data_IF_334412960979
#
_entry.id   IF_334412960979
#
_cell.length_a   1.000
_cell.length_b   1.000
_cell.length_c   1.000
_cell.angle_alpha   90.00
_cell.angle_beta   90.00
_cell.angle_gamma   90.00
#
_symmetry.space_group_name_H-M   'P 1'
#
loop_
_entity.id
_entity.type
_entity.pdbx_description
1 polymer ?
#
# COMPACT_ATOMS: atom_id res chain seq x y z
N UNK A 1 4.42 -15.36 3.06
CA UNK A 1 5.44 -15.08 3.16
C UNK A 1 5.60 -13.92 1.54
N UNK A 2 6.60 -13.27 1.98
CA UNK A 2 5.97 -11.82 1.19
C UNK A 2 7.01 -12.19 0.09
N UNK A 3 7.28 -11.93 -1.07
CA UNK A 3 8.27 -11.96 -1.95
C UNK A 3 8.28 -10.55 -2.74
N UNK A 4 9.77 -9.95 -2.95
CA UNK A 4 9.99 -8.76 -3.93
C UNK A 4 9.33 -9.03 -5.53
N UNK A 5 8.44 -8.05 -5.79
CA UNK A 5 7.88 -8.11 -7.41
C UNK A 5 5.96 -8.12 -6.69
N UNK A 6 5.99 -8.72 -5.47
CA UNK A 6 4.16 -9.06 -4.81
C UNK A 6 3.74 -7.51 -4.87
N UNK A 7 2.35 -7.90 -5.11
CA UNK A 7 1.46 -7.07 -4.73
C UNK A 7 1.18 -7.09 -2.95
N UNK A 8 1.60 -5.62 -2.49
CA UNK A 8 1.34 -5.49 -1.13
C UNK A 8 0.13 -4.59 -0.75
N UNK A 9 -0.40 -5.51 0.77
CA UNK A 9 -1.45 -3.66 1.22
C UNK A 9 -0.57 -3.19 2.32
N UNK A 10 -0.45 -2.06 2.31
CA UNK A 10 0.08 -1.03 3.71
C UNK A 10 -1.25 -0.88 4.76
N UNK A 11 -1.37 -1.69 5.98
CA UNK A 11 -2.13 -1.16 6.95
C UNK A 11 -1.67 -0.39 8.24
N UNK A 12 -2.58 0.49 8.63
CA UNK A 12 -2.66 1.05 10.01
C UNK A 12 -2.58 -0.32 11.26
N UNK A 13 -1.48 -0.58 11.65
CA UNK A 13 -1.79 -1.48 12.67
C UNK A 13 -2.43 -1.03 14.00
N UNK A 14 -2.71 -0.12 14.18
CA UNK A 14 -4.04 0.25 15.34
C UNK A 14 -5.47 0.17 15.00
N UNK A 15 -5.85 0.42 13.23
CA UNK A 15 -7.01 0.14 13.07
C UNK A 15 -7.38 -0.57 11.96
N UNK A 16 -6.11 -1.52 11.54
CA UNK A 16 -6.57 -2.40 10.22
C UNK A 16 -6.86 -1.69 8.84
N UNK A 17 -6.75 -0.47 9.16
CA UNK A 17 -7.11 0.48 8.12
C UNK A 17 -6.15 0.16 6.59
N UNK A 18 -6.58 -0.16 5.49
CA UNK A 18 -5.29 -0.17 4.57
C UNK A 18 -5.44 1.03 4.19
N UNK A 19 -3.83 1.65 3.92
CA UNK A 19 -3.69 2.88 3.85
C UNK A 19 -3.12 3.31 2.22
N UNK A 20 -2.57 1.94 1.56
CA UNK A 20 -2.14 2.06 0.26
C UNK A 20 -1.71 0.78 -0.03
N UNK A 21 -1.60 0.31 -1.37
CA UNK A 21 -1.07 -0.81 -2.20
C UNK A 21 -0.14 -0.39 -2.90
N UNK A 22 0.96 -1.19 -2.87
CA UNK A 22 2.42 -0.96 -3.51
C UNK A 22 2.78 -2.75 -3.68
N UNK A 23 4.50 -2.81 -4.40
CA UNK A 23 5.03 -3.55 -4.78
C UNK A 23 5.94 -3.59 -3.51
N UNK A 24 5.72 -5.27 -3.35
CA UNK A 24 7.22 -5.40 -2.39
C UNK A 24 8.72 -4.82 -2.86
N UNK A 25 9.73 -4.33 -2.50
CA UNK A 25 10.84 -4.37 -2.84
C UNK A 25 11.81 -5.34 -2.28
N UNK A 26 11.63 -5.64 -1.16
CA UNK A 26 12.81 -6.66 -0.29
C UNK A 26 11.99 -7.63 0.15
N UNK A 27 11.93 -9.18 0.75
CA UNK A 27 11.46 -10.44 1.06
C UNK A 27 10.58 -9.79 2.71
N UNK A 28 9.85 -9.76 2.81
CA UNK A 28 9.18 -9.52 4.50
C UNK A 28 9.62 -9.30 5.76
N UNK A 29 11.02 -10.78 5.99
CA UNK A 29 11.64 -10.65 6.82
C UNK A 29 12.55 -9.63 7.07
N UNK A 30 12.86 -9.15 5.66
CA UNK A 30 13.71 -7.85 5.50
C UNK A 30 12.91 -6.29 5.53
N UNK A 31 11.71 -6.28 5.55
CA UNK A 31 10.80 -5.19 5.88
C UNK A 31 11.12 -4.19 7.48
N UNK A 32 11.30 -5.48 8.54
CA UNK A 32 11.55 -4.96 9.80
C UNK A 32 12.88 -4.38 9.67
N UNK A 33 13.90 -3.91 8.74
CA UNK A 33 15.09 -3.65 8.86
C UNK A 33 15.10 -2.25 8.95
N UNK A 34 16.19 -1.44 9.74
CA UNK A 34 16.80 -0.18 10.31
C UNK A 34 16.51 1.13 8.97
N UNK A 35 16.59 1.01 7.83
CA UNK A 35 16.26 1.96 6.63
C UNK A 35 15.98 0.89 5.58
N UNK A 36 15.58 1.85 4.32
CA UNK A 36 15.36 2.00 2.97
C UNK A 36 13.78 1.62 2.84
N UNK A 37 13.73 1.39 1.50
CA UNK A 37 12.41 1.86 1.11
C UNK A 37 12.19 0.01 0.68
N UNK A 38 11.11 -0.45 1.56
CA UNK A 38 10.53 -1.41 1.42
C UNK A 38 9.50 -2.11 0.26
N UNK A 39 8.84 -1.07 0.00
CA UNK A 39 7.78 -1.17 -0.54
C UNK A 39 7.22 0.09 -1.85
N UNK A 40 7.13 0.23 -3.51
CA UNK A 40 6.76 0.83 -3.92
C UNK A 40 5.44 1.03 -4.09
N UNK A 41 5.01 2.70 -4.11
CA UNK A 41 3.71 2.95 -3.98
C UNK A 41 2.90 2.58 -5.33
N UNK A 42 2.11 2.33 -5.53
CA UNK A 42 1.37 2.10 -6.45
C UNK A 42 -0.10 2.87 -6.17
N UNK A 43 -0.42 2.33 -5.38
CA UNK A 43 -2.00 3.44 -4.82
C UNK A 43 -1.90 4.30 -3.41
N UNK A 44 -2.27 5.27 -3.11
CA UNK A 44 -2.58 5.25 -1.39
C UNK A 44 -4.11 6.14 -1.75
N UNK A 45 -4.44 6.09 -0.27
CA UNK A 45 -5.30 6.97 -0.19
C UNK A 45 -5.24 8.62 -0.26
N UNK A 46 -6.23 8.96 -1.21
CA UNK A 46 -5.90 10.62 -1.25
C UNK A 46 -5.13 10.58 -2.66
N UNK A 47 -4.60 9.66 -2.86
CA UNK A 47 -4.04 10.29 -4.81
C UNK A 47 -5.23 10.33 -5.85
N UNK A 48 -4.97 10.34 -7.15
CA UNK A 48 -5.89 10.83 -7.92
C UNK A 48 -7.11 9.70 -8.01
N UNK A 49 -6.23 8.41 -8.66
CA UNK A 49 -7.27 7.45 -8.54
C UNK A 49 -7.94 7.50 -7.79
N UNK A 50 -7.67 7.24 -6.00
CA UNK A 50 -8.57 7.28 -4.64
C UNK A 50 -10.01 8.43 -4.78
N UNK A 51 -9.41 9.10 -5.50
CA UNK A 51 -10.44 10.63 -5.51
C UNK A 51 -11.52 10.56 -6.60
N UNK A 52 -10.96 10.09 -7.60
CA UNK A 52 -11.63 9.62 -8.87
C UNK A 52 -13.16 8.43 -8.55
N UNK A 53 -12.30 7.36 -7.61
CA UNK A 53 -13.01 6.47 -6.99
C UNK A 53 -14.39 7.04 -6.40
N UNK A 54 -14.28 7.66 -5.54
CA UNK A 54 -14.84 8.30 -4.46
C UNK A 54 -16.18 9.46 -4.95
N UNK A 55 -15.48 10.17 -6.28
CA UNK A 55 -16.64 11.30 -7.05
C UNK A 55 -16.90 10.06 -8.01
N UNK A 56 -16.86 9.23 -8.80
CA UNK A 56 -16.93 7.56 -9.51
C UNK A 56 -18.64 7.09 -8.25
N UNK A 57 -18.51 7.05 -7.38
CA UNK A 57 -19.34 5.84 -6.05
C UNK A 57 -20.29 6.88 -5.17
N UNK A 58 -19.72 8.42 -5.37
CA UNK A 58 -20.83 9.08 -4.91
C UNK A 58 -21.82 9.65 -5.50
N UNK A 59 -22.17 9.77 -7.20
CA UNK A 59 -22.87 9.56 -8.15
C UNK A 59 -23.68 8.81 -8.71
N UNK A 60 -23.78 7.50 -8.12
CA UNK A 60 -24.69 6.36 -7.79
C UNK A 60 -25.58 6.16 -6.97
#
# INVERSE_FOLDING_TARGET
EVRPGELVAVVDERHGKVLAVGEALVPGGEMVGKRGKAVRNLHHVGDRSWRLAEEALKKG
#
